data_IF_839791955304
#
_entry.id   IF_839791955304
#
_cell.length_a   1.000
_cell.length_b   1.000
_cell.length_c   1.000
_cell.angle_alpha   90.00
_cell.angle_beta   90.00
_cell.angle_gamma   90.00
#
_symmetry.space_group_name_H-M   'P 1'
#
loop_
_entity.id
_entity.type
_entity.pdbx_description
1 polymer ?
#
# COMPACT_ATOMS: atom_id res chain seq x y z
N UNK A 1 23.15 4.67 3.70
CA UNK A 1 21.92 4.43 3.81
C UNK A 1 21.37 4.66 2.53
N UNK A 2 20.82 3.46 1.74
CA UNK A 2 19.75 3.85 0.87
C UNK A 2 18.42 4.18 1.41
N UNK A 3 17.49 5.33 0.19
CA UNK A 3 16.17 5.12 0.72
C UNK A 3 15.26 4.31 0.10
N UNK A 4 14.47 4.02 1.35
CA UNK A 4 12.67 3.12 0.80
C UNK A 4 12.39 3.89 -0.49
N UNK A 5 12.02 3.19 -1.49
CA UNK A 5 11.28 3.64 -2.58
C UNK A 5 9.83 3.29 -2.69
N UNK A 6 8.85 4.57 -3.33
CA UNK A 6 7.44 4.29 -3.33
C UNK A 6 6.58 4.82 -4.50
N UNK A 7 6.08 4.31 -4.97
CA UNK A 7 5.29 4.68 -6.02
C UNK A 7 3.45 5.11 -5.67
N UNK A 8 3.11 6.28 -5.52
CA UNK A 8 1.75 6.23 -5.07
C UNK A 8 1.00 6.85 -6.53
N UNK A 9 0.00 5.60 -6.95
CA UNK A 9 -0.98 6.09 -8.01
C UNK A 9 -1.94 6.67 -7.62
N UNK A 10 -2.48 7.90 -8.48
CA UNK A 10 -3.60 8.64 -8.04
C UNK A 10 -4.79 7.61 -9.66
N UNK A 11 -6.05 7.47 -9.14
CA UNK A 11 -6.76 7.39 -10.16
C UNK A 11 -8.19 8.04 -9.81
N UNK A 12 -8.73 8.49 -10.58
CA UNK A 12 -9.89 9.01 -10.72
C UNK A 12 -11.39 8.04 -10.76
N UNK A 13 -11.38 6.85 -11.74
CA UNK A 13 -12.00 6.18 -11.99
C UNK A 13 -11.77 4.71 -11.56
N UNK A 14 -12.63 4.13 -11.38
CA UNK A 14 -12.21 2.22 -10.98
C UNK A 14 -11.76 1.76 -12.34
N UNK A 15 -10.75 0.40 -12.00
CA UNK A 15 -10.13 -0.26 -13.33
C UNK A 15 -11.16 -1.78 -13.74
N UNK A 16 -11.61 -0.77 -15.24
CA UNK A 16 -12.83 -1.99 -15.29
C UNK A 16 -11.65 -3.17 -16.11
N UNK A 17 -11.73 -4.11 -16.65
CA UNK A 17 -10.84 -5.38 -17.40
C UNK A 17 -9.81 -4.96 -17.78
N UNK A 18 -8.77 -4.74 -17.19
CA UNK A 18 -7.94 -5.41 -18.23
C UNK A 18 -7.63 -6.19 -19.24
N UNK A 19 -7.89 -5.56 -20.81
CA UNK A 19 -7.45 -6.14 -21.61
C UNK A 19 -6.17 -6.76 -21.63
N UNK A 20 -6.16 -7.91 -22.51
CA UNK A 20 -4.92 -9.15 -21.91
C UNK A 20 -3.51 -8.52 -22.09
N UNK A 21 -3.44 -7.63 -23.29
CA UNK A 21 -2.26 -7.02 -23.58
C UNK A 21 -1.73 -6.05 -22.37
N UNK A 22 -2.77 -5.23 -21.86
CA UNK A 22 -2.77 -4.26 -21.14
C UNK A 22 -2.24 -4.69 -19.10
N UNK A 23 -2.99 -6.07 -19.39
CA UNK A 23 -2.73 -6.52 -18.14
C UNK A 23 -1.20 -7.56 -17.94
N UNK A 24 -0.90 -7.92 -19.45
CA UNK A 24 0.54 -8.16 -19.40
C UNK A 24 1.53 -7.43 -19.43
N UNK A 25 1.37 -5.81 -19.65
CA UNK A 25 2.45 -4.53 -19.35
C UNK A 25 2.43 -3.96 -18.40
N UNK A 26 1.09 -4.35 -17.66
CA UNK A 26 1.20 -3.45 -16.00
C UNK A 26 1.69 -4.64 -14.91
N UNK A 27 1.84 -5.92 -15.62
CA UNK A 27 2.29 -6.90 -14.81
C UNK A 27 4.07 -7.51 -14.76
N UNK A 28 4.32 -6.80 -16.25
CA UNK A 28 6.00 -6.66 -16.51
C UNK A 28 6.28 -5.56 -15.86
N UNK A 29 5.81 -4.31 -15.69
CA UNK A 29 6.06 -2.89 -15.11
C UNK A 29 6.07 -3.13 -13.55
N UNK A 30 5.20 -4.10 -12.93
CA UNK A 30 5.35 -3.80 -11.67
C UNK A 30 6.07 -4.94 -11.23
N UNK A 31 6.48 -5.97 -12.09
CA UNK A 31 7.64 -7.18 -11.69
C UNK A 31 8.67 -5.96 -11.73
N UNK A 32 9.68 -5.02 -12.58
CA UNK A 32 10.49 -4.46 -12.43
C UNK A 32 9.95 -3.30 -11.40
N UNK A 33 8.81 -3.24 -10.89
CA UNK A 33 8.98 -2.14 -9.83
C UNK A 33 9.41 -3.00 -8.41
N UNK A 34 8.98 -4.38 -8.57
CA UNK A 34 9.21 -5.51 -7.38
C UNK A 34 10.84 -5.50 -7.58
N UNK A 35 11.14 -5.81 -8.04
CA UNK A 35 12.68 -6.25 -8.43
C UNK A 35 13.72 -4.96 -7.99
N UNK A 36 13.10 -3.70 -7.89
CA UNK A 36 13.81 -2.98 -8.01
C UNK A 36 13.40 -2.18 -6.11
N UNK A 37 12.59 -2.83 -5.68
CA UNK A 37 12.16 -3.03 -3.94
C UNK A 37 11.33 -1.51 -3.70
N UNK A 38 10.68 -1.28 -4.97
CA UNK A 38 9.56 -0.10 -5.21
C UNK A 38 8.49 -0.35 -4.31
N UNK A 39 8.06 -0.15 -3.30
CA UNK A 39 6.46 0.08 -3.03
C UNK A 39 5.08 0.74 -4.03
N UNK A 40 4.35 -0.08 -3.67
CA UNK A 40 3.17 0.43 -4.82
C UNK A 40 2.42 0.39 -4.00
N UNK A 41 1.63 2.04 -3.78
CA UNK A 41 0.22 2.11 -3.58
C UNK A 41 -0.58 2.83 -4.41
N UNK A 42 -1.91 2.67 -4.01
CA UNK A 42 -2.84 3.28 -5.12
C UNK A 42 -3.88 3.95 -3.97
N UNK A 43 -4.12 5.05 -4.62
CA UNK A 43 -5.57 5.85 -4.54
C UNK A 43 -6.88 5.90 -5.77
N UNK A 44 -7.87 5.05 -5.17
CA UNK A 44 -8.49 4.59 -6.38
C UNK A 44 -9.92 4.81 -5.88
N UNK A 45 -11.13 4.64 -6.94
CA UNK A 45 -12.52 4.17 -6.27
C UNK A 45 -12.65 2.85 -6.86
N UNK A 46 -13.21 1.63 -5.93
CA UNK A 46 -13.95 0.47 -5.88
C UNK A 46 -15.29 0.77 -6.06
N UNK A 47 -15.50 -0.21 -7.50
CA UNK A 47 -17.05 -0.32 -7.70
C UNK A 47 -17.89 -0.56 -6.56
N UNK A 48 -17.84 -1.66 -5.73
CA UNK A 48 -18.42 -1.54 -4.29
C UNK A 48 -16.91 -2.09 -3.32
N UNK A 49 -17.43 -1.92 -1.92
CA UNK A 49 -16.48 -1.90 -0.99
C UNK A 49 -17.67 -2.81 0.37
N UNK A 50 -17.75 -3.61 0.89
CA UNK A 50 -18.41 -3.73 1.96
C UNK A 50 -18.04 -4.97 2.89
N UNK A 51 -18.24 -4.79 4.00
CA UNK A 51 -17.58 -5.81 5.37
C UNK A 51 -19.15 -7.19 5.25
N UNK A 52 -18.75 -8.30 5.51
CA UNK A 52 -19.64 -9.49 5.31
C UNK A 52 -20.15 -9.70 6.68
N UNK A 53 -19.21 -9.18 7.94
CA UNK A 53 -19.80 -9.06 9.20
C UNK A 53 -20.67 -7.92 9.59
N UNK A 54 -21.00 -7.26 8.86
CA UNK A 54 -21.95 -5.91 9.24
C UNK A 54 -22.57 -5.80 8.42
N UNK A 55 -24.00 -5.14 8.26
CA UNK A 55 -24.68 -4.36 7.81
C UNK A 55 -24.53 -2.74 7.92
N UNK A 56 -24.16 -2.43 8.70
CA UNK A 56 -23.36 -1.04 9.21
C UNK A 56 -22.37 0.02 7.70
N UNK A 57 -23.12 0.50 7.09
CA UNK A 57 -22.84 1.34 5.71
C UNK A 57 -21.71 2.11 6.53
N UNK A 58 -21.70 2.69 7.57
CA UNK A 58 -21.06 3.73 8.65
C UNK A 58 -19.66 3.66 8.42
N UNK A 59 -19.53 1.90 8.87
CA UNK A 59 -18.35 1.10 9.53
C UNK A 59 -17.86 1.43 7.41
N UNK A 60 -18.37 0.81 6.51
CA UNK A 60 -17.56 1.01 5.44
C UNK A 60 -17.24 1.87 5.01
N UNK A 61 -18.09 3.12 5.09
CA UNK A 61 -17.52 4.52 4.57
C UNK A 61 -16.97 4.90 5.86
N UNK A 62 -16.42 4.57 6.68
CA UNK A 62 -15.19 4.92 7.27
C UNK A 62 -13.67 4.50 7.19
N UNK A 63 -13.98 3.20 6.14
CA UNK A 63 -12.47 2.59 5.64
C UNK A 63 -11.26 3.20 4.91
N UNK A 64 -10.68 3.72 5.20
CA UNK A 64 -9.65 4.56 4.58
C UNK A 64 -8.57 3.72 3.48
N UNK A 65 -8.66 2.86 3.87
CA UNK A 65 -8.03 1.97 3.04
C UNK A 65 -7.08 0.68 3.57
N UNK A 66 -6.48 -0.42 2.73
CA UNK A 66 -6.16 -1.68 3.14
C UNK A 66 -5.24 -2.58 2.91
N UNK A 67 -4.31 -3.14 2.95
CA UNK A 67 -3.54 -3.76 2.66
C UNK A 67 -4.05 -5.64 2.28
N UNK A 68 -2.42 -6.06 2.10
CA UNK A 68 -3.03 -7.56 2.08
C UNK A 68 -3.28 -8.08 3.43
N UNK A 69 -2.98 -7.57 4.55
CA UNK A 69 -2.87 -7.98 6.05
C UNK A 69 -4.03 -7.54 6.40
N UNK A 70 -4.46 -6.30 6.65
CA UNK A 70 -5.52 -5.36 7.70
C UNK A 70 -6.37 -4.23 6.83
N UNK A 71 -7.16 -3.53 7.25
CA UNK A 71 -7.96 -2.78 6.89
C UNK A 71 -8.03 -1.50 7.70
N UNK A 72 -7.68 -0.58 7.31
CA UNK A 72 -7.53 0.71 8.13
C UNK A 72 -9.06 1.36 8.07
N UNK A 73 -9.23 1.95 9.37
CA UNK A 73 -10.31 2.45 9.88
C UNK A 73 -10.48 3.87 10.10
N UNK A 74 -11.13 5.04 9.47
CA UNK A 74 -10.76 6.17 10.24
C UNK A 74 -10.31 6.82 11.71
N UNK A 75 -11.60 5.23 12.62
CA UNK A 75 -11.00 6.18 13.85
C UNK A 75 -10.40 4.87 14.75
N UNK A 76 -9.46 4.43 13.91
CA UNK A 76 -8.49 3.51 14.53
C UNK A 76 -7.57 3.98 16.00
N UNK A 77 -7.82 3.55 17.04
CA UNK A 77 -6.92 3.73 17.93
C UNK A 77 -5.40 4.56 17.31
N UNK A 78 -5.19 3.48 16.54
CA UNK A 78 -3.56 3.95 16.35
C UNK A 78 -4.12 3.50 14.49
N UNK A 79 -3.45 5.06 13.88
CA UNK A 79 -3.90 5.10 12.10
C UNK A 79 -2.77 4.16 11.92
N UNK A 80 -2.14 2.87 11.85
CA UNK A 80 -1.24 2.36 11.21
C UNK A 80 -1.42 0.99 11.72
N UNK A 81 -2.34 0.69 12.40
CA UNK A 81 -2.41 -1.09 12.74
C UNK A 81 -3.47 -1.34 11.93
N UNK A 82 -4.49 -0.75 12.15
CA UNK A 82 -5.47 -1.64 11.42
C UNK A 82 -5.89 -2.33 11.96
N UNK A 83 -7.46 -3.37 11.30
CA UNK A 83 -7.86 -4.64 12.01
C UNK A 83 -7.69 -5.43 10.40
N UNK A 84 -6.79 -6.98 11.61
CA UNK A 84 -6.98 -8.07 10.37
C UNK A 84 -8.43 -8.73 10.60
N UNK A 85 -9.40 -8.35 11.64
CA UNK A 85 -10.48 -9.14 11.43
C UNK A 85 -11.18 -8.67 10.71
N UNK A 86 -11.45 -7.10 10.29
CA UNK A 86 -11.99 -6.36 9.04
C UNK A 86 -11.91 -6.80 7.93
N UNK A 87 -10.21 -7.60 7.60
CA UNK A 87 -9.79 -7.80 6.57
C UNK A 87 -10.24 -9.59 5.68
N UNK A 88 -10.86 -9.83 6.95
CA UNK A 88 -11.09 -11.27 6.68
C UNK A 88 -12.86 -11.19 6.08
N UNK A 89 -13.51 -10.06 6.95
CA UNK A 89 -14.68 -9.77 6.39
C UNK A 89 -14.82 -9.09 4.68
N UNK A 90 -13.83 -8.04 4.61
CA UNK A 90 -13.66 -7.17 3.37
C UNK A 90 -14.22 -7.72 2.06
N UNK A 91 -14.89 -7.11 1.25
CA UNK A 91 -15.41 -7.95 0.07
C UNK A 91 -15.36 -6.31 -1.12
N UNK A 92 -14.85 -6.32 -2.20
CA UNK A 92 -14.69 -5.47 -3.32
C UNK A 92 -14.82 -6.22 -4.67
N UNK A 93 -15.42 -5.57 -5.96
CA UNK A 93 -15.31 -6.26 -6.85
C UNK A 93 -14.19 -5.90 -7.83
N UNK A 94 -12.93 -4.87 -7.73
CA UNK A 94 -12.09 -4.48 -8.49
C UNK A 94 -10.75 -5.25 -7.91
N UNK A 95 -10.93 -6.51 -8.65
CA UNK A 95 -9.39 -7.38 -8.17
C UNK A 95 -8.62 -7.53 -8.69
N UNK A 96 -7.88 -6.60 -9.85
CA UNK A 96 -7.27 -6.54 -10.45
C UNK A 96 -6.09 -5.39 -9.99
N UNK A 97 -6.71 -4.54 -9.63
CA UNK A 97 -6.05 -3.41 -9.08
C UNK A 97 -5.13 -4.07 -7.43
N UNK A 98 -6.16 -4.21 -6.91
CA UNK A 98 -6.26 -4.67 -5.75
C UNK A 98 -5.01 -5.37 -5.63
N UNK A 99 -5.12 -6.16 -6.59
CA UNK A 99 -4.33 -7.91 -6.20
C UNK A 99 -2.93 -7.09 -6.85
N UNK A 100 -2.99 -6.30 -7.65
CA UNK A 100 -1.61 -5.85 -8.03
C UNK A 100 -0.48 -5.36 -6.20
N UNK A 101 -1.77 -4.30 -6.23
CA UNK A 101 -1.24 -3.28 -4.73
C UNK A 101 -0.67 -4.23 -3.86
N UNK A 102 -1.49 -5.50 -3.75
CA UNK A 102 -1.05 -6.37 -2.06
C UNK A 102 0.15 -7.22 -2.65
N UNK A 103 0.00 -7.92 -3.93
CA UNK A 103 1.48 -8.70 -4.57
C UNK A 103 2.45 -8.00 -4.56
N UNK A 104 2.39 -6.73 -4.62
CA UNK A 104 4.02 -5.46 -4.25
C UNK A 104 4.18 -5.00 -3.01
N UNK A 105 2.84 -5.71 -1.83
CA UNK A 105 3.26 -4.68 -0.38
C UNK A 105 2.77 -3.50 -0.48
N UNK A 106 1.72 -3.11 -0.95
CA UNK A 106 1.28 -1.89 -0.83
C UNK A 106 0.33 -1.89 -0.34
N UNK A 107 -0.39 -0.23 -0.46
CA UNK A 107 -1.97 -0.26 0.34
C UNK A 107 -2.40 0.78 -0.61
N UNK A 108 -3.77 -0.13 -0.69
CA UNK A 108 -5.25 0.38 -1.25
C UNK A 108 -5.77 1.21 -0.55
N UNK A 109 -6.11 2.50 -0.89
CA UNK A 109 -6.99 3.60 -0.60
C UNK A 109 -8.04 3.72 -1.14
N UNK A 110 -9.12 3.97 -0.49
CA UNK A 110 -10.65 3.78 -0.91
C UNK A 110 -11.30 5.43 -1.27
N UNK A 111 -10.94 5.77 -2.60
CA UNK A 111 -11.21 7.03 -3.01
C UNK A 111 -12.76 7.49 -2.88
N UNK A 112 -13.60 6.25 -2.52
CA UNK A 112 -14.79 7.38 -2.72
C UNK A 112 -15.53 7.34 -1.54
N UNK A 113 -14.81 6.81 -0.62
CA UNK A 113 -14.73 6.90 0.51
C UNK A 113 -14.50 8.22 1.28
N UNK A 114 -13.07 8.80 1.14
CA UNK A 114 -12.94 9.97 0.79
C UNK A 114 -13.88 11.32 0.50
N UNK A 115 -14.10 10.91 -0.87
CA UNK A 115 -15.14 11.88 -1.28
C UNK A 115 -16.60 11.66 -0.27
N UNK A 116 -16.88 11.00 0.39
CA UNK A 116 -17.98 10.68 0.69
C UNK A 116 -18.06 11.37 2.16
N UNK A 117 -17.27 12.08 2.27
CA UNK A 117 -17.11 12.44 3.46
C UNK A 117 -17.42 14.08 3.69
N UNK A 118 -18.51 14.14 4.91
CA UNK A 118 -19.25 15.45 4.72
C UNK A 118 -18.86 17.01 5.24
N UNK A 119 -17.65 16.13 5.93
CA UNK A 119 -17.67 17.49 6.89
C UNK A 119 -15.65 17.80 6.79
N UNK A 120 -15.25 19.13 6.34
CA UNK A 120 -13.70 19.22 5.88
C UNK A 120 -12.79 18.38 7.02
N UNK A 121 -13.24 18.38 8.50
CA UNK A 121 -13.12 17.25 9.43
C UNK A 121 -12.07 15.76 9.58
N UNK A 122 -13.31 15.56 8.92
CA UNK A 122 -13.30 14.03 8.56
C UNK A 122 -12.45 13.80 6.84
N UNK A 123 -12.50 15.10 6.34
CA UNK A 123 -11.62 14.73 4.83
C UNK A 123 -10.19 14.44 5.11
N UNK A 124 -9.39 15.68 5.99
CA UNK A 124 -8.57 16.19 6.85
C UNK A 124 -8.36 14.63 7.62
N UNK A 125 -8.68 13.89 8.46
CA UNK A 125 -8.43 12.99 9.28
C UNK A 125 -8.39 11.52 7.80
N UNK A 126 -8.80 11.95 6.76
CA UNK A 126 -8.77 10.47 6.04
C UNK A 126 -7.27 10.87 5.39
N UNK A 127 -7.02 11.60 5.31
CA UNK A 127 -5.78 12.19 4.03
C UNK A 127 -4.71 11.88 5.28
N UNK A 128 -4.93 12.49 6.58
CA UNK A 128 -3.96 12.39 7.68
C UNK A 128 -3.49 10.48 8.19
N UNK A 129 -4.80 9.52 7.95
CA UNK A 129 -4.39 8.31 7.94
C UNK A 129 -3.80 7.91 6.86
N UNK A 130 -3.64 7.92 5.73
CA UNK A 130 -3.25 7.61 4.49
C UNK A 130 -1.93 8.04 4.73
N UNK A 131 -1.32 9.11 5.25
CA UNK A 131 0.12 9.81 5.16
C UNK A 131 0.76 9.06 6.48
N UNK A 132 0.13 8.84 7.84
CA UNK A 132 0.86 7.88 8.69
C UNK A 132 0.99 6.42 8.31
N UNK A 133 -0.22 5.80 7.39
CA UNK A 133 0.00 4.40 6.85
C UNK A 133 1.32 4.42 6.19
N UNK A 134 1.49 5.16 5.43
CA UNK A 134 2.43 5.50 3.90
C UNK A 134 4.29 5.79 4.67
N UNK A 135 4.07 7.14 5.61
CA UNK A 135 5.01 7.52 6.82
C UNK A 135 5.36 5.75 7.70
N UNK A 136 4.99 5.17 8.14
CA UNK A 136 5.27 3.99 8.61
C UNK A 136 5.84 3.27 8.14
N UNK A 137 5.06 2.52 6.72
CA UNK A 137 5.77 1.88 6.10
C UNK A 137 7.02 1.94 5.17
N UNK A 138 7.36 3.09 4.75
CA UNK A 138 8.49 3.76 4.39
C UNK A 138 10.01 3.68 5.36
N UNK A 139 8.79 4.20 6.83
CA UNK A 139 10.33 3.83 8.04
C UNK A 139 10.48 2.53 8.22
N UNK A 140 9.64 1.57 8.25
CA UNK A 140 9.35 0.40 8.39
C UNK A 140 10.40 -0.53 7.50
N UNK A 141 10.14 -0.24 6.12
CA UNK A 141 10.59 -1.09 5.22
C UNK A 141 12.17 -1.70 4.72
N UNK A 142 12.49 -2.20 5.40
CA UNK A 142 14.15 -3.00 4.57
C UNK A 142 13.65 -3.81 3.53
N UNK A 143 14.90 -3.41 2.72
CA UNK A 143 15.23 -4.31 1.36
C UNK A 143 16.92 -4.55 1.44
N UNK A 144 17.08 -5.84 0.92
CA UNK A 144 18.03 -6.38 0.55
C UNK A 144 18.47 -6.17 -0.31
N UNK A 145 19.47 -5.81 -1.23
CA UNK A 145 19.84 -5.96 -2.65
C UNK A 145 21.17 -6.49 -2.69
N UNK A 146 21.02 -7.45 -4.17
CA UNK A 146 22.17 -7.86 -4.82
C UNK A 146 22.50 -6.90 -5.83
N UNK A 147 23.54 -6.60 -5.66
CA UNK A 147 24.44 -5.62 -6.29
C UNK A 147 25.25 -6.65 -6.68
N UNK A 148 25.64 -6.57 -8.71
CA UNK A 148 26.88 -6.57 -9.12
C UNK A 148 26.86 -5.42 -10.01
N UNK A 149 28.75 -5.90 -9.69
CA UNK A 149 29.46 -5.05 -11.17
C UNK A 149 29.83 -5.56 -12.31
N UNK A 150 29.58 -4.60 -13.46
CA UNK A 150 30.10 -4.85 -14.73
C UNK A 150 30.52 -3.90 -15.53
N UNK A 151 31.14 -3.97 -16.65
CA UNK A 151 31.84 -2.75 -17.29
C UNK A 151 30.59 -2.65 -18.59
N UNK A 152 30.12 -1.48 -18.54
CA UNK A 152 29.04 -1.07 -19.77
C UNK A 152 30.12 -0.91 -20.88
N UNK A 153 30.05 -1.36 -22.10
CA UNK A 153 30.70 -1.56 -22.94
C UNK A 153 32.05 -1.72 -22.80
N UNK A 154 32.76 -2.65 -21.96
CA UNK A 154 33.88 -2.99 -21.48
C UNK A 154 35.37 -2.44 -20.72
N UNK A 155 34.36 -0.75 -20.73
CA UNK A 155 35.09 0.76 -20.71
C UNK A 155 34.64 1.43 -19.22
N UNK A 156 33.30 1.07 -18.57
CA UNK A 156 32.95 1.82 -17.43
C UNK A 156 32.27 0.92 -16.67
N UNK A 157 32.80 1.27 -15.61
CA UNK A 157 32.43 0.22 -14.03
C UNK A 157 30.71 0.74 -13.81
N UNK A 158 29.82 -0.10 -14.16
CA UNK A 158 28.25 0.25 -13.96
C UNK A 158 27.93 -0.57 -12.41
N UNK A 159 26.90 -0.44 -11.70
CA UNK A 159 26.69 -0.99 -10.85
C UNK A 159 25.10 -1.69 -11.18
N UNK A 160 24.97 -2.68 -11.20
CA UNK A 160 23.11 -3.05 -10.84
C UNK A 160 22.83 -3.59 -9.44
N UNK A 161 21.88 -3.01 -9.17
CA UNK A 161 21.14 -3.60 -7.66
C UNK A 161 19.84 -4.24 -8.49
N UNK A 162 19.53 -5.29 -7.52
CA UNK A 162 17.90 -6.29 -7.47
C UNK A 162 17.62 -6.35 -6.37
N UNK A 163 16.59 -5.85 -5.72
CA UNK A 163 15.67 -6.48 -4.56
C UNK A 163 15.91 -7.79 -4.54
N UNK A 164 16.64 -8.13 -3.73
CA UNK A 164 16.41 -9.99 -3.18
C UNK A 164 15.45 -9.97 -2.22
N UNK A 165 15.07 -9.51 -1.09
CA UNK A 165 14.21 -9.30 -0.31
C UNK A 165 13.74 -8.11 0.15
N UNK A 166 12.21 -7.75 0.25
CA UNK A 166 11.78 -6.50 0.77
C UNK A 166 10.35 -7.25 1.99
N UNK A 167 10.73 -6.38 3.42
CA UNK A 167 10.21 -6.75 4.14
C UNK A 167 9.76 -5.75 5.11
N UNK A 168 8.40 -5.63 6.02
CA UNK A 168 8.09 -4.64 6.93
C UNK A 168 8.71 -5.31 8.10
N UNK A 169 9.68 -4.39 8.68
CA UNK A 169 10.09 -5.26 10.64
C UNK A 169 8.95 -4.60 11.07
N UNK A 170 8.70 -5.41 11.67
CA UNK A 170 7.56 -5.17 13.31
C UNK A 170 7.94 -4.01 13.78
N UNK A 171 7.00 -3.36 14.09
CA UNK A 171 7.18 -2.47 15.11
C UNK A 171 7.82 -2.37 16.33
N UNK A 172 9.17 -1.71 16.65
CA UNK A 172 9.75 -1.57 17.88
C UNK A 172 8.88 -2.01 19.17
N UNK A 173 9.42 -2.32 20.01
CA UNK A 173 8.88 -2.90 21.33
C UNK A 173 8.89 -2.07 21.94
N UNK A 174 8.59 -0.84 22.48
CA UNK A 174 8.98 0.48 23.37
C UNK A 174 9.86 -0.24 24.23
N UNK A 175 11.26 -0.31 24.00
CA UNK A 175 12.48 -0.70 25.27
C UNK A 175 11.92 0.15 26.56
N UNK A 176 11.52 -0.41 27.78
CA UNK A 176 10.94 -0.47 28.91
C UNK A 176 11.68 1.13 29.57
N UNK A 177 10.76 2.06 29.55
CA UNK A 177 11.47 3.30 30.07
C UNK A 177 12.34 2.92 30.82
N UNK A 178 14.03 3.60 31.00
CA UNK A 178 14.81 3.33 32.17
C UNK A 178 14.18 4.09 33.02
N UNK A 179 13.56 4.00 33.76
CA UNK A 179 13.44 5.31 35.39
C UNK A 179 14.99 6.02 35.46
N UNK A 180 15.28 6.57 35.26
CA UNK A 180 16.26 7.55 36.16
C UNK A 180 15.62 8.49 36.76
#
# INVERSE_FOLDING_TARGET
>A
ATASKSVLVFRSESIDVAQPGSALSTALGLANVKARGIMFNMVAPLKSVGLTNTKDQSKVKSIVGFNERVVYHMNDKKRTVGSSEMKKSLKYDDVVAVSAVERFGGNFFVLQNYANQKTPKDKKQFISNVAAVMAEQLSRTETTNECFCYLRGGLHPESACTASDVQVLQPAKKAGGARG
#
